data_IF_677966201768
#
_entry.id   IF_677966201768
#
_cell.length_a   1.000
_cell.length_b   1.000
_cell.length_c   1.000
_cell.angle_alpha   90.00
_cell.angle_beta   90.00
_cell.angle_gamma   90.00
#
_symmetry.space_group_name_H-M   'P 1'
#
loop_
_entity.id
_entity.type
_entity.pdbx_description
1 polymer ?
#
# COMPACT_ATOMS: atom_id res chain seq x y z
N UNK A 1 -17.14 -4.78 -48.37
CA UNK A 1 -17.06 -6.05 -47.94
C UNK A 1 -15.56 -5.97 -47.13
N UNK A 2 -15.63 -5.47 -45.75
CA UNK A 2 -14.65 -5.43 -45.13
C UNK A 2 -14.62 -6.60 -43.72
N UNK A 3 -13.11 -7.17 -44.42
CA UNK A 3 -12.89 -8.64 -43.44
C UNK A 3 -11.96 -8.01 -42.26
N UNK A 4 -12.39 -7.95 -40.93
CA UNK A 4 -11.83 -6.84 -39.50
C UNK A 4 -10.45 -8.06 -39.70
N UNK A 5 -9.43 -6.87 -39.66
CA UNK A 5 -8.39 -6.69 -38.61
C UNK A 5 -8.69 -6.50 -37.29
N UNK A 6 -9.16 -7.27 -36.47
CA UNK A 6 -9.09 -7.24 -35.13
C UNK A 6 -7.74 -7.37 -34.78
N UNK A 7 -6.94 -6.33 -34.05
CA UNK A 7 -5.80 -6.10 -33.89
C UNK A 7 -5.37 -7.18 -33.06
N UNK A 8 -4.10 -7.77 -33.10
CA UNK A 8 -3.16 -8.70 -32.57
C UNK A 8 -3.17 -8.03 -31.04
N UNK A 9 -3.13 -6.81 -30.84
CA UNK A 9 -3.63 -6.65 -29.24
C UNK A 9 -4.70 -6.66 -28.77
N UNK A 10 -5.56 -6.41 -29.41
CA UNK A 10 -7.30 -6.87 -28.43
C UNK A 10 -7.12 -8.50 -28.47
N UNK A 11 -6.75 -9.50 -29.23
CA UNK A 11 -6.34 -10.88 -29.34
C UNK A 11 -5.63 -11.43 -28.09
N UNK A 12 -4.59 -10.87 -27.88
CA UNK A 12 -3.53 -10.72 -26.86
C UNK A 12 -4.39 -10.15 -25.19
N UNK A 13 -5.02 -8.90 -25.19
CA UNK A 13 -5.80 -8.89 -24.24
C UNK A 13 -7.07 -9.48 -23.58
N UNK A 14 -7.67 -10.01 -24.60
CA UNK A 14 -8.54 -10.97 -24.26
C UNK A 14 -8.03 -12.50 -23.87
N UNK A 15 -6.98 -13.00 -24.41
CA UNK A 15 -5.92 -14.29 -24.17
C UNK A 15 -5.93 -14.00 -22.93
N UNK A 16 -5.56 -13.21 -22.15
CA UNK A 16 -4.63 -12.82 -20.75
C UNK A 16 -5.94 -12.89 -19.79
N UNK A 17 -7.17 -12.20 -20.46
CA UNK A 17 -8.72 -11.86 -19.33
C UNK A 17 -9.33 -12.80 -18.98
N UNK A 18 -9.43 -14.19 -20.07
CA UNK A 18 -9.70 -16.09 -19.61
C UNK A 18 -9.32 -16.14 -19.20
N UNK A 19 -8.08 -16.24 -18.87
CA UNK A 19 -6.58 -17.19 -18.15
C UNK A 19 -7.18 -16.45 -17.04
N UNK A 20 -6.73 -15.34 -16.31
CA UNK A 20 -7.45 -14.71 -14.92
C UNK A 20 -8.75 -15.12 -14.58
N UNK A 21 -9.81 -14.69 -15.16
CA UNK A 21 -11.35 -15.48 -14.68
C UNK A 21 -10.95 -17.17 -14.55
N UNK A 22 -10.14 -18.19 -15.09
CA UNK A 22 -10.13 -19.46 -14.13
C UNK A 22 -9.10 -19.23 -13.55
N UNK A 23 -8.33 -18.57 -13.33
CA UNK A 23 -7.05 -18.80 -12.24
C UNK A 23 -7.86 -17.88 -11.17
N UNK A 24 -8.58 -17.05 -11.06
CA UNK A 24 -8.90 -16.48 -9.64
C UNK A 24 -8.83 -17.07 -8.42
N UNK A 25 -9.08 -18.60 -8.30
CA UNK A 25 -9.04 -19.20 -6.80
C UNK A 25 -7.12 -19.28 -6.89
N UNK A 26 -6.64 -19.55 -7.91
CA UNK A 26 -5.46 -19.60 -8.09
C UNK A 26 -4.38 -18.07 -7.53
N UNK A 27 -4.90 -17.26 -8.14
CA UNK A 27 -4.45 -16.74 -7.69
C UNK A 27 -5.19 -15.29 -6.13
N UNK A 28 -6.01 -15.73 -5.63
CA UNK A 28 -6.63 -15.68 -4.49
C UNK A 28 -5.42 -16.81 -3.02
N UNK A 29 -5.01 -18.26 -4.15
CA UNK A 29 -3.94 -18.97 -3.11
C UNK A 29 -2.68 -18.48 -2.80
N UNK A 30 -2.36 -18.07 -4.21
CA UNK A 30 -0.92 -17.42 -4.51
C UNK A 30 -0.65 -16.17 -3.26
N UNK A 31 -1.93 -15.29 -3.50
CA UNK A 31 -1.82 -14.32 -2.84
C UNK A 31 -1.57 -14.29 -1.04
N UNK A 32 -2.61 -15.30 -0.78
CA UNK A 32 -2.26 -15.68 0.71
C UNK A 32 -1.27 -16.19 0.93
N UNK A 33 -1.13 -17.20 0.74
CA UNK A 33 0.89 -17.81 0.23
C UNK A 33 1.64 -16.58 0.78
N UNK A 34 1.86 -15.79 -0.45
CA UNK A 34 2.55 -14.76 -0.45
C UNK A 34 2.55 -13.62 0.99
N UNK A 35 0.97 -13.90 1.28
CA UNK A 35 0.86 -12.56 2.66
C UNK A 35 1.57 -13.69 4.06
N UNK A 36 1.00 -14.66 4.22
CA UNK A 36 1.88 -15.56 5.37
C UNK A 36 3.01 -15.60 5.22
N UNK A 37 3.90 -16.32 4.00
CA UNK A 37 5.15 -16.40 3.95
C UNK A 37 6.08 -14.97 3.93
N UNK A 38 5.18 -13.91 3.91
CA UNK A 38 6.21 -13.01 3.94
C UNK A 38 6.94 -12.40 5.21
N UNK A 39 8.19 -12.37 5.42
CA UNK A 39 9.13 -12.36 6.64
C UNK A 39 8.85 -11.02 7.28
N UNK A 40 8.60 -10.29 8.10
CA UNK A 40 8.51 -9.49 8.94
C UNK A 40 9.57 -9.27 10.16
N UNK A 41 10.40 -8.18 9.80
CA UNK A 41 11.51 -7.70 9.64
C UNK A 41 10.86 -6.24 10.87
N UNK A 42 11.66 -6.23 12.47
CA UNK A 42 11.06 -5.43 13.02
C UNK A 42 12.38 -4.93 13.92
N UNK A 43 12.34 -2.83 14.19
CA UNK A 43 12.99 -3.17 14.99
C UNK A 43 13.08 -3.73 16.51
N UNK A 44 14.37 -3.68 16.80
CA UNK A 44 14.43 -4.18 18.33
C UNK A 44 13.14 -3.90 19.71
N UNK A 45 13.22 -2.24 19.38
CA UNK A 45 12.41 -1.84 20.51
C UNK A 45 10.89 -1.52 19.84
N UNK A 46 10.67 -1.96 18.68
CA UNK A 46 9.12 -1.32 17.91
C UNK A 46 8.15 -2.37 19.32
N UNK A 47 8.14 -3.59 19.37
CA UNK A 47 6.96 -3.89 19.85
C UNK A 47 7.03 -3.01 21.86
N UNK A 48 7.98 -2.60 22.59
CA UNK A 48 7.93 -1.52 23.68
C UNK A 48 7.40 -0.38 23.19
N UNK A 49 7.51 0.09 22.29
CA UNK A 49 7.25 1.73 21.49
C UNK A 49 5.56 1.86 20.96
N UNK A 50 5.80 0.66 20.33
CA UNK A 50 3.86 0.62 19.76
C UNK A 50 2.93 -0.05 20.63
N UNK A 51 3.51 -0.72 21.85
CA UNK A 51 2.10 -0.93 22.41
C UNK A 51 2.02 0.06 23.77
N UNK A 52 3.16 0.71 24.02
CA UNK A 52 2.76 1.96 24.77
C UNK A 52 2.27 2.99 24.56
N UNK A 53 2.01 3.23 23.18
CA UNK A 53 0.95 4.21 22.60
C UNK A 53 0.23 4.02 22.05
N UNK A 54 0.05 2.14 21.85
CA UNK A 54 -1.31 2.02 21.64
C UNK A 54 -2.21 1.87 23.15
N UNK A 55 -1.85 1.61 24.08
CA UNK A 55 -2.06 1.98 25.74
C UNK A 55 -2.11 3.73 26.00
N UNK A 56 -1.83 4.12 25.35
CA UNK A 56 -1.82 5.55 25.64
C UNK A 56 -2.95 6.42 24.24
N UNK A 57 -3.83 5.28 23.82
CA UNK A 57 -5.23 5.36 23.08
C UNK A 57 -4.85 6.07 21.51
N UNK A 58 -3.20 5.98 20.89
CA UNK A 58 -2.84 6.35 19.25
C UNK A 58 -3.48 5.78 18.67
N UNK A 59 -3.68 6.47 17.15
CA UNK A 59 -4.13 5.31 16.16
C UNK A 59 -3.37 5.00 15.05
N UNK A 60 -2.73 4.02 14.67
CA UNK A 60 -1.77 3.72 14.09
C UNK A 60 -2.32 4.32 12.05
N UNK A 61 -1.17 4.54 12.09
CA UNK A 61 -1.05 4.99 10.87
C UNK A 61 0.62 4.39 9.91
N UNK A 62 0.50 3.25 8.90
CA UNK A 62 2.04 2.55 8.39
C UNK A 62 2.16 3.84 7.33
N UNK A 63 3.11 4.02 7.43
CA UNK A 63 3.48 5.11 6.04
C UNK A 63 4.68 3.82 4.89
N UNK A 64 4.17 3.36 4.00
CA UNK A 64 5.21 2.35 3.50
C UNK A 64 5.40 3.23 1.47
N UNK A 65 6.79 2.88 1.23
CA UNK A 65 7.23 3.07 0.06
C UNK A 65 6.54 2.27 -0.50
N UNK A 66 6.21 2.38 -2.45
CA UNK A 66 5.52 1.49 -3.15
C UNK A 66 6.63 1.51 -4.65
N UNK A 67 6.71 0.08 -4.64
CA UNK A 67 7.79 -0.28 -5.57
C UNK A 67 6.75 -0.82 -6.74
N UNK A 68 5.68 -1.81 -6.39
CA UNK A 68 4.74 -2.13 -6.88
C UNK A 68 3.61 -2.97 -6.97
N UNK A 69 2.58 -3.10 -7.55
CA UNK A 69 1.16 -3.07 -7.40
C UNK A 69 0.86 -4.44 -5.69
N UNK A 70 1.63 -5.52 -6.04
CA UNK A 70 1.76 -6.15 -4.96
C UNK A 70 2.00 -5.94 -3.72
N UNK A 71 3.21 -4.92 -3.44
CA UNK A 71 3.29 -4.32 -2.04
C UNK A 71 1.90 -4.06 -1.78
N UNK A 72 0.93 -3.81 -2.20
CA UNK A 72 -0.42 -3.48 -1.62
C UNK A 72 -1.22 -4.33 -0.75
N UNK A 73 -0.77 -5.92 -1.40
CA UNK A 73 -1.49 -7.03 -0.48
C UNK A 73 -0.28 -7.55 0.26
N UNK A 74 0.88 -7.33 0.35
CA UNK A 74 2.33 -7.80 1.04
C UNK A 74 1.99 -7.34 2.38
N UNK A 75 1.89 -5.78 1.95
CA UNK A 75 1.39 -5.06 3.45
C UNK A 75 0.47 -5.24 4.42
N UNK A 76 -0.48 -6.55 4.05
CA UNK A 76 -1.44 -7.03 4.83
C UNK A 76 -0.90 -7.99 5.70
N UNK A 77 0.33 -8.15 5.33
CA UNK A 77 0.93 -9.09 6.77
C UNK A 77 1.35 -8.43 8.22
N UNK A 78 1.71 -7.25 7.46
CA UNK A 78 1.77 -6.46 8.66
C UNK A 78 0.75 -5.58 8.99
N UNK A 79 -0.08 -5.55 8.53
CA UNK A 79 -1.57 -5.29 8.98
C UNK A 79 -1.86 -5.77 10.23
N UNK A 80 -2.24 -7.67 9.61
CA UNK A 80 -2.75 -8.54 10.54
C UNK A 80 -2.21 -8.71 11.78
N UNK A 81 -0.48 -8.22 11.86
CA UNK A 81 0.26 -8.61 12.83
C UNK A 81 -0.14 -7.37 14.05
N UNK A 82 -0.05 -6.00 13.46
CA UNK A 82 -0.13 -5.01 14.06
C UNK A 82 -2.01 -4.97 14.65
N UNK A 83 -2.98 -5.57 13.83
CA UNK A 83 -4.21 -5.93 14.27
C UNK A 83 -4.52 -6.53 15.62
N UNK A 84 -3.76 -7.80 15.64
CA UNK A 84 -3.18 -8.71 16.60
C UNK A 84 -3.11 -8.23 17.97
N UNK A 85 -2.02 -6.96 17.86
CA UNK A 85 -1.26 -6.73 18.91
C UNK A 85 -2.12 -5.61 19.43
N UNK A 86 -3.05 -4.64 18.49
CA UNK A 86 -3.73 -3.80 18.92
C UNK A 86 -5.29 -4.49 19.64
N UNK A 87 -5.55 -5.27 18.79
CA UNK A 87 -7.09 -5.86 19.50
C UNK A 87 -6.78 -6.50 21.09
N UNK A 88 -5.57 -6.91 21.45
CA UNK A 88 -5.36 -7.13 22.74
C UNK A 88 -5.42 -6.18 23.83
N UNK A 89 -5.32 -4.94 23.31
CA UNK A 89 -5.40 -3.85 24.39
C UNK A 89 -6.40 -2.64 23.72
N UNK A 90 -7.12 -2.81 22.70
CA UNK A 90 -8.34 -1.76 22.39
C UNK A 90 -9.11 -3.33 21.19
N UNK A 91 -9.93 -3.59 22.21
CA UNK A 91 -10.84 -4.98 21.63
C UNK A 91 -12.04 -4.77 20.36
N UNK A 92 -11.79 -3.71 19.84
CA UNK A 92 -12.81 -2.12 19.22
C UNK A 92 -12.13 -2.53 17.67
N UNK A 93 -10.91 -2.60 17.79
CA UNK A 93 -9.57 -2.41 16.99
C UNK A 93 -10.10 -3.79 15.89
N UNK A 94 -10.32 -3.49 15.09
CA UNK A 94 -10.56 -4.51 13.70
C UNK A 94 -9.86 -4.61 12.38
N UNK A 95 -9.29 -3.40 12.45
CA UNK A 95 -7.55 -3.56 11.59
C UNK A 95 -7.65 -2.40 10.59
N UNK A 96 -6.84 -1.98 9.36
CA UNK A 96 -6.49 -1.01 8.35
C UNK A 96 -7.21 -0.68 7.49
N UNK A 97 -7.22 0.66 7.16
CA UNK A 97 -7.69 0.90 5.99
C UNK A 97 -6.65 1.11 5.37
N UNK A 98 -6.50 0.91 3.85
CA UNK A 98 -5.90 0.99 2.72
C UNK A 98 -6.28 2.14 1.58
N UNK A 99 -6.28 3.87 1.93
CA UNK A 99 -6.32 4.37 0.75
C UNK A 99 -5.80 4.12 -0.74
N UNK A 100 -6.47 3.70 -2.07
CA UNK A 100 -6.05 3.31 -3.17
C UNK A 100 -6.42 4.28 -3.92
N UNK A 101 -5.92 3.97 -5.48
CA UNK A 101 -6.60 4.87 -6.67
C UNK A 101 -8.03 4.37 -7.01
N UNK A 102 -8.66 5.33 -7.28
CA UNK A 102 -10.06 4.97 -7.33
C UNK A 102 -9.99 4.59 -9.00
N UNK A 103 -9.21 5.17 -9.90
CA UNK A 103 -8.28 4.25 -11.33
C UNK A 103 -8.18 2.96 -11.10
N UNK A 104 -7.99 1.92 -9.83
CA UNK A 104 -7.36 0.57 -9.86
C UNK A 104 -8.66 0.20 -9.75
N UNK A 105 -9.80 0.48 -9.38
CA UNK A 105 -11.31 -0.22 -9.42
C UNK A 105 -12.04 -0.43 -10.25
N UNK A 106 -12.19 1.11 -11.35
CA UNK A 106 -12.59 1.48 -12.74
C UNK A 106 -12.12 1.05 -13.34
N UNK A 107 -11.04 0.17 -13.40
CA UNK A 107 -10.06 -0.23 -14.42
C UNK A 107 -9.41 0.26 -15.39
N UNK A 108 -9.41 1.66 -14.81
CA UNK A 108 -9.00 2.76 -15.88
C UNK A 108 -7.13 2.81 -16.52
N UNK A 109 -6.65 1.65 -14.98
CA UNK A 109 -5.10 1.70 -14.93
C UNK A 109 -4.98 0.69 -15.73
N UNK A 110 -5.57 -0.51 -15.80
CA UNK A 110 -4.94 -1.86 -16.81
C UNK A 110 -6.42 -2.51 -16.78
N UNK A 111 -7.08 -3.18 -17.17
CA UNK A 111 -8.16 -4.84 -17.14
C UNK A 111 -7.70 -5.35 -16.60
N UNK A 112 -6.82 -6.22 -16.91
CA UNK A 112 -6.32 -6.94 -15.77
C UNK A 112 -5.49 -6.81 -14.41
N UNK A 113 -5.18 -5.72 -14.50
CA UNK A 113 -5.11 -5.15 -12.90
C UNK A 113 -6.18 -5.24 -12.31
N UNK A 114 -7.23 -4.44 -12.57
CA UNK A 114 -8.61 -4.52 -11.86
C UNK A 114 -9.22 -5.82 -11.94
N UNK A 115 -8.94 -6.54 -12.35
CA UNK A 115 -9.28 -8.18 -12.05
C UNK A 115 -8.33 -8.68 -10.81
N UNK A 116 -7.76 -8.47 -10.86
CA UNK A 116 -6.42 -9.49 -10.09
C UNK A 116 -6.57 -8.51 -8.38
N UNK A 117 -7.04 -7.17 -8.65
CA UNK A 117 -7.48 -6.23 -7.64
C UNK A 117 -8.82 -6.83 -7.30
N UNK A 118 -9.76 -6.93 -7.71
CA UNK A 118 -11.07 -7.57 -7.29
C UNK A 118 -11.53 -9.00 -6.86
N UNK A 119 -10.10 -9.66 -7.66
CA UNK A 119 -10.07 -11.02 -6.77
C UNK A 119 -9.31 -11.03 -5.84
N UNK A 120 -8.30 -10.49 -5.58
CA UNK A 120 -7.22 -10.19 -4.29
C UNK A 120 -8.29 -9.35 -2.94
N UNK A 121 -9.37 -8.65 -3.05
CA UNK A 121 -9.63 -7.85 -2.05
C UNK A 121 -10.21 -8.41 -1.02
N UNK A 122 -11.02 -10.05 -1.27
CA UNK A 122 -11.32 -10.70 -0.29
C UNK A 122 -10.39 -11.25 1.11
N UNK A 123 -9.30 -11.67 0.34
CA UNK A 123 -8.00 -11.92 0.72
C UNK A 123 -7.17 -11.11 1.75
N UNK A 124 -7.04 -9.84 1.34
CA UNK A 124 -7.12 -8.64 1.51
C UNK A 124 -7.66 -8.36 3.03
N UNK A 125 -9.00 -8.42 3.60
CA UNK A 125 -10.05 -8.50 4.13
C UNK A 125 -9.87 -9.28 5.12
N UNK A 126 -9.02 -10.83 4.81
CA UNK A 126 -9.16 -11.61 5.94
C UNK A 126 -8.05 -11.27 6.50
N UNK A 127 -6.97 -10.60 6.02
CA UNK A 127 -5.25 -10.31 6.62
C UNK A 127 -5.84 -8.68 7.37
N UNK A 128 -7.36 -8.08 7.55
CA UNK A 128 -7.69 -7.18 8.17
C UNK A 128 -7.43 -5.76 7.58
N UNK A 129 -6.60 -6.50 6.78
CA UNK A 129 -6.57 -4.67 5.63
C UNK A 129 -7.77 -4.50 4.50
N UNK A 130 -8.44 -3.65 4.61
CA UNK A 130 -9.66 -3.12 3.97
C UNK A 130 -8.95 -2.26 2.95
N UNK A 131 -9.26 -2.44 1.21
CA UNK A 131 -8.62 -1.38 0.92
C UNK A 131 -9.93 -0.31 0.33
N UNK A 132 -9.68 1.20 0.56
CA UNK A 132 -10.43 1.94 0.37
C UNK A 132 -10.22 3.14 -0.92
N UNK A 133 -11.03 2.72 -1.89
CA UNK A 133 -10.83 3.62 -2.90
C UNK A 133 -10.97 4.95 -2.95
N UNK A 134 -10.18 5.94 -3.78
CA UNK A 134 -10.04 7.24 -3.32
C UNK A 134 -9.41 8.19 -4.62
N UNK A 135 -9.86 8.91 -4.87
CA UNK A 135 -9.79 9.91 -6.33
C UNK A 135 -8.33 10.65 -5.92
N UNK A 136 -7.18 10.19 -6.35
CA UNK A 136 -5.86 10.74 -6.45
C UNK A 136 -5.50 12.09 -7.24
N UNK A 137 -4.53 12.77 -6.63
CA UNK A 137 -4.29 13.81 -7.83
C UNK A 137 -4.35 13.64 -9.13
N UNK A 138 -3.06 12.58 -9.11
CA UNK A 138 -3.16 12.02 -10.38
C UNK A 138 -4.54 11.87 -11.38
N UNK A 139 -5.71 10.98 -10.51
CA UNK A 139 -6.61 10.32 -11.24
C UNK A 139 -7.76 11.48 -11.39
N UNK A 140 -7.20 12.84 -11.31
CA UNK A 140 -8.03 14.07 -11.35
C UNK A 140 -7.51 14.73 -12.48
N UNK A 141 -6.71 14.82 -13.31
CA UNK A 141 -5.55 15.06 -14.52
C UNK A 141 -6.63 14.79 -15.32
N UNK A 142 -6.81 15.86 -16.73
CA UNK A 142 -7.33 15.50 -17.73
C UNK A 142 -7.02 14.73 -18.56
N UNK A 143 -5.66 14.64 -18.58
CA UNK A 143 -4.44 14.08 -19.46
C UNK A 143 -4.53 12.93 -19.17
N UNK A 144 -5.04 12.01 -17.96
CA UNK A 144 -4.56 11.14 -17.40
C UNK A 144 -6.41 10.11 -17.39
N UNK A 145 -7.15 10.61 -16.48
CA UNK A 145 -8.68 9.67 -16.29
C UNK A 145 -9.75 11.07 -16.51
N UNK A 146 -9.12 12.36 -15.66
CA UNK A 146 -10.39 12.88 -15.59
C UNK A 146 -11.45 12.76 -14.71
N UNK A 147 -10.93 11.97 -13.23
CA UNK A 147 -12.11 11.15 -12.98
C UNK A 147 -12.16 12.86 -11.38
N UNK A 148 -13.48 13.14 -11.72
CA UNK A 148 -14.29 14.45 -10.09
C UNK A 148 -14.29 12.81 -8.66
N UNK A 149 -13.89 14.16 -7.88
CA UNK A 149 -13.61 13.42 -6.14
C UNK A 149 -15.31 13.10 -6.30
N UNK A 150 -15.63 11.78 -5.66
CA UNK A 150 -16.73 11.74 -4.75
C UNK A 150 -16.95 12.03 -3.42
N UNK A 151 -18.12 12.80 -3.15
CA UNK A 151 -18.33 13.13 -2.42
C UNK A 151 -18.63 12.09 -0.97
N UNK A 152 -18.99 10.57 -1.20
CA UNK A 152 -19.18 10.04 -0.72
C UNK A 152 -18.16 8.91 0.35
N UNK A 153 -16.80 9.57 -1.13
CA UNK A 153 -15.40 8.64 -0.75
C UNK A 153 -15.47 8.64 1.12
N UNK A 154 -14.98 10.32 1.58
CA UNK A 154 -14.90 10.35 3.14
C UNK A 154 -15.76 9.73 3.53
N UNK A 155 -17.24 9.58 3.34
CA UNK A 155 -18.39 8.84 4.23
C UNK A 155 -18.06 7.60 3.78
N UNK A 156 -17.64 6.48 3.43
CA UNK A 156 -16.83 5.68 3.06
C UNK A 156 -16.39 5.52 4.27
N UNK A 157 -14.95 5.95 4.15
CA UNK A 157 -13.80 5.78 5.03
C UNK A 157 -14.07 5.97 6.25
N UNK A 158 -14.85 7.41 6.77
CA UNK A 158 -15.69 7.17 7.78
C UNK A 158 -16.54 6.10 8.33
N UNK A 159 -17.34 5.43 7.61
CA UNK A 159 -18.11 4.51 8.07
C UNK A 159 -17.00 3.06 8.71
N UNK A 160 -16.23 3.13 7.88
CA UNK A 160 -15.47 1.43 8.12
C UNK A 160 -14.76 1.88 9.25
N UNK A 161 -13.65 3.80 9.48
CA UNK A 161 -13.35 3.80 11.08
C UNK A 161 -14.12 3.28 12.24
N UNK A 162 -15.27 3.80 11.85
CA UNK A 162 -16.81 3.36 12.80
C UNK A 162 -17.31 1.96 13.27
N UNK A 163 -17.06 1.11 11.97
CA UNK A 163 -16.92 -0.39 12.08
C UNK A 163 -15.64 -0.90 12.92
N UNK A 164 -14.39 -0.06 12.70
CA UNK A 164 -13.56 -0.61 13.72
C UNK A 164 -11.85 -0.64 12.80
N UNK A 165 -12.19 -0.11 11.61
CA UNK A 165 -10.77 -0.25 10.74
C UNK A 165 -10.12 0.82 11.04
N UNK A 166 -9.68 1.00 12.46
CA UNK A 166 -9.36 2.24 13.15
C UNK A 166 -8.04 2.75 12.91
N UNK A 167 -6.99 1.92 12.14
CA UNK A 167 -5.99 2.35 11.58
C UNK A 167 -5.61 2.44 9.94
N UNK A 168 -4.65 3.17 9.10
CA UNK A 168 -4.03 3.38 8.18
C UNK A 168 -3.52 2.80 7.80
N UNK A 169 -3.08 2.33 6.75
CA UNK A 169 -1.49 1.94 5.94
C UNK A 169 -2.00 2.70 4.32
N UNK A 170 -1.04 3.69 4.33
CA UNK A 170 -0.25 4.45 3.39
C UNK A 170 0.55 4.64 2.41
N UNK A 171 0.24 4.87 0.94
CA UNK A 171 1.96 4.51 -0.04
C UNK A 171 1.48 6.05 -0.37
N UNK A 172 2.40 7.22 0.56
CA UNK A 172 2.32 8.47 -0.23
C UNK A 172 2.90 8.41 -1.44
N UNK A 173 3.66 7.96 -2.01
CA UNK A 173 4.38 8.51 -3.41
C UNK A 173 3.30 8.18 -4.47
N UNK A 174 1.93 7.40 -4.40
CA UNK A 174 1.22 7.55 -5.31
C UNK A 174 0.72 6.82 -6.61
N UNK A 175 2.38 6.15 -6.59
CA UNK A 175 2.60 5.52 -8.10
C UNK A 175 3.89 4.75 -7.53
N UNK A 176 4.01 3.87 -8.43
CA UNK A 176 4.92 2.69 -8.83
C UNK A 176 6.12 3.20 -9.64
N UNK A 177 6.13 4.59 -9.98
CA UNK A 177 7.40 4.94 -10.51
C UNK A 177 8.72 4.70 -9.99
N UNK A 178 8.86 4.68 -8.65
CA UNK A 178 10.34 4.36 -7.89
C UNK A 178 10.02 3.14 -7.78
N UNK A 179 9.53 1.81 -8.49
CA UNK A 179 9.82 0.68 -8.60
C UNK A 179 10.49 0.65 -10.26
N UNK A 180 10.15 1.49 -10.77
CA UNK A 180 10.55 1.66 -12.71
C UNK A 180 11.67 1.36 -12.62
N UNK A 181 12.27 1.06 -13.65
CA UNK A 181 13.81 0.96 -14.42
C UNK A 181 14.01 2.22 -15.31
N UNK A 182 14.89 3.34 -14.78
CA UNK A 182 15.42 4.50 -15.70
C UNK A 182 15.88 4.19 -17.04
N UNK A 183 16.29 5.51 -17.56
CA UNK A 183 17.23 4.99 -18.89
C UNK A 183 18.47 4.25 -18.86
N UNK A 184 19.32 4.04 -18.03
CA UNK A 184 20.14 3.54 -17.19
C UNK A 184 20.17 2.15 -17.16
N UNK A 185 19.10 1.69 -17.17
CA UNK A 185 18.40 0.17 -16.50
C UNK A 185 18.50 0.00 -15.35
N UNK A 186 18.76 1.23 -14.40
CA UNK A 186 18.43 1.19 -12.54
C UNK A 186 17.35 1.19 -12.30
N UNK A 187 17.23 0.88 -11.29
CA UNK A 187 15.52 1.01 -10.56
C UNK A 187 16.04 2.71 -9.65
N UNK A 188 14.61 2.90 -10.11
CA UNK A 188 14.23 4.95 -9.18
C UNK A 188 14.70 4.79 -8.53
N UNK A 189 14.26 4.25 -7.01
CA UNK A 189 13.83 4.12 -6.27
C UNK A 189 12.43 5.11 -5.42
N UNK A 190 12.65 5.81 -4.13
CA UNK A 190 11.74 5.90 -3.51
C UNK A 190 11.71 7.07 -4.41
N UNK A 191 10.42 7.92 -4.75
CA UNK A 191 9.95 9.24 -5.24
C UNK A 191 9.57 10.16 -4.35
N UNK A 192 9.22 11.12 -4.59
CA UNK A 192 8.55 11.80 -4.09
C UNK A 192 7.33 11.84 -3.28
N UNK A 193 7.11 11.90 -2.17
CA UNK A 193 5.27 11.64 -1.35
C UNK A 193 4.50 12.44 -2.35
N UNK A 194 3.50 12.19 -2.36
CA UNK A 194 2.52 13.24 -2.81
C UNK A 194 2.14 14.08 -1.71
N UNK A 195 1.96 15.01 -2.08
CA UNK A 195 1.87 16.40 -1.39
C UNK A 195 0.65 16.55 -0.51
N UNK A 196 1.15 16.69 0.68
CA UNK A 196 0.30 16.43 1.95
C UNK A 196 -0.52 15.49 2.09
N UNK A 197 -0.10 14.20 1.82
CA UNK A 197 -0.85 13.39 1.69
C UNK A 197 -0.57 12.33 3.14
N UNK A 198 0.39 12.71 3.86
CA UNK A 198 0.90 12.13 5.09
C UNK A 198 -0.04 12.89 6.25
N UNK A 199 -0.13 14.02 6.06
CA UNK A 199 -0.80 15.43 6.78
C UNK A 199 -2.68 15.30 6.21
N UNK A 200 -2.73 15.07 5.49
CA UNK A 200 -3.82 14.77 5.43
C UNK A 200 -4.89 13.82 5.99
N UNK A 201 -4.05 12.36 5.49
CA UNK A 201 -4.72 11.18 6.77
C UNK A 201 -4.37 11.54 8.03
N UNK A 202 -3.12 12.17 8.55
CA UNK A 202 -3.40 12.02 9.80
C UNK A 202 -4.10 12.90 10.65
N UNK A 203 -5.03 14.15 9.93
CA UNK A 203 -5.61 15.27 10.22
C UNK A 203 -7.28 14.04 9.61
N UNK A 204 -7.20 13.37 8.93
CA UNK A 204 -8.33 12.58 8.75
C UNK A 204 -8.81 11.65 10.11
N UNK A 205 -7.58 10.87 10.30
CA UNK A 205 -7.61 10.10 11.77
C UNK A 205 -7.95 11.28 13.04
N UNK A 206 -7.32 11.99 13.61
CA UNK A 206 -7.11 13.05 14.36
C UNK A 206 -8.95 13.30 14.67
N UNK A 207 -9.33 13.73 13.34
CA UNK A 207 -10.36 14.57 13.21
C UNK A 207 -11.71 13.49 13.82
N UNK A 208 -11.78 12.01 13.05
CA UNK A 208 -12.36 10.64 13.17
C UNK A 208 -12.79 10.62 14.68
N UNK A 209 -11.35 9.97 15.00
CA UNK A 209 -11.00 9.33 15.88
C UNK A 209 -10.91 9.80 17.46
N UNK A 210 -10.69 11.10 16.96
CA UNK A 210 -10.23 11.94 18.30
C UNK A 210 -9.28 11.55 19.42
N UNK A 211 -8.32 10.75 18.62
CA UNK A 211 -6.92 10.09 18.87
C UNK A 211 -5.60 11.13 18.46
N UNK A 212 -4.58 10.74 19.02
CA UNK A 212 -3.25 11.15 18.37
C UNK A 212 -2.86 9.83 17.85
N UNK A 213 -1.77 10.00 16.57
CA UNK A 213 -1.80 9.19 15.83
C UNK A 213 -0.28 8.44 15.88
N UNK A 214 0.30 7.43 15.97
CA UNK A 214 1.68 6.55 15.74
C UNK A 214 1.83 6.38 14.47
N UNK A 215 3.17 6.80 13.96
CA UNK A 215 3.37 6.82 12.39
C UNK A 215 4.61 5.53 12.56
N UNK A 216 4.09 4.79 11.50
CA UNK A 216 5.06 3.41 10.99
C UNK A 216 5.93 3.81 10.18
N UNK A 217 6.93 3.68 9.98
CA UNK A 217 7.85 3.81 8.85
C UNK A 217 7.60 2.65 8.18
N UNK A 218 7.67 1.80 6.86
CA UNK A 218 7.88 0.47 6.97
C UNK A 218 8.21 0.15 5.05
N UNK A 219 9.50 -0.42 4.84
CA UNK A 219 9.52 -0.68 3.89
C UNK A 219 9.38 -2.45 3.25
N UNK A 220 8.81 -2.20 2.14
CA UNK A 220 8.20 -3.20 1.47
C UNK A 220 9.19 -4.14 0.52
N UNK A 221 9.56 -5.16 0.03
CA UNK A 221 10.69 -5.68 -0.51
C UNK A 221 10.12 -7.05 -1.24
N UNK A 222 10.31 -7.31 -2.73
CA UNK A 222 9.75 -8.11 -3.35
C UNK A 222 8.94 -8.66 -4.17
N UNK A 223 8.41 -7.34 -4.08
CA UNK A 223 6.97 -6.76 -5.10
C UNK A 223 7.42 -6.75 -6.65
N UNK A 224 8.52 -5.98 -6.94
CA UNK A 224 8.86 -6.23 -8.28
C UNK A 224 9.24 -7.27 -8.28
N UNK A 225 9.95 -8.43 -7.66
CA UNK A 225 9.95 -10.05 -8.89
C UNK A 225 8.74 -10.44 -8.81
N UNK A 226 7.74 -10.42 -7.94
CA UNK A 226 6.21 -10.71 -8.28
C UNK A 226 5.91 -10.01 -9.62
N UNK A 227 5.33 -8.52 -9.75
CA UNK A 227 5.62 -8.27 -10.46
C UNK A 227 5.82 -6.81 -11.08
N UNK A 228 6.58 -6.79 -11.65
CA UNK A 228 7.62 -6.21 -13.26
C UNK A 228 6.66 -4.87 -13.18
N UNK A 229 6.82 -3.56 -12.67
CA UNK A 229 6.20 -2.36 -12.61
C UNK A 229 6.34 -1.89 -14.06
N UNK A 230 7.27 -1.88 -15.30
CA UNK A 230 7.70 -1.63 -15.77
C UNK A 230 6.75 -2.71 -17.10
N UNK A 231 6.64 -3.41 -17.34
CA UNK A 231 5.84 -4.16 -18.33
C UNK A 231 4.70 -4.92 -17.55
N UNK A 232 4.55 -5.05 -16.36
CA UNK A 232 3.59 -5.50 -16.19
C UNK A 232 3.30 -6.71 -16.11
N UNK A 233 4.13 -7.77 -16.28
CA UNK A 233 4.44 -8.75 -15.93
C UNK A 233 4.62 -9.38 -14.67
N UNK A 234 3.89 -10.25 -14.71
CA UNK A 234 3.73 -11.48 -13.37
C UNK A 234 5.01 -12.72 -13.76
N UNK A 235 6.21 -12.58 -12.72
CA UNK A 235 6.87 -13.73 -12.58
C UNK A 235 6.58 -14.96 -12.35
N UNK A 236 7.12 -15.90 -13.74
CA UNK A 236 6.50 -17.66 -13.39
C UNK A 236 7.09 -18.01 -12.24
N UNK A 237 7.92 -17.64 -12.08
CA UNK A 237 8.72 -18.31 -10.84
C UNK A 237 8.28 -17.92 -9.72
N UNK A 238 7.70 -16.45 -9.65
CA UNK A 238 7.23 -16.21 -8.05
C UNK A 238 5.33 -16.50 -8.24
N UNK A 239 5.05 -17.15 -9.22
CA UNK A 239 3.58 -17.78 -9.42
C UNK A 239 4.02 -19.37 -8.88
N UNK A 240 5.12 -19.67 -9.19
CA UNK A 240 5.19 -21.16 -9.05
C UNK A 240 6.07 -21.22 -7.72
N UNK A 241 6.64 -20.61 -7.26
CA UNK A 241 7.56 -20.50 -5.93
C UNK A 241 5.98 -20.58 -4.60
N UNK A 242 4.91 -19.42 -5.37
CA UNK A 242 4.07 -19.25 -4.26
C UNK A 242 3.12 -20.63 -4.27
N UNK A 243 2.90 -21.58 -5.02
CA UNK A 243 2.31 -22.69 -5.66
C UNK A 243 2.69 -23.65 -4.74
N UNK A 244 4.41 -23.67 -5.08
CA UNK A 244 4.95 -25.20 -4.53
C UNK A 244 5.79 -24.95 -3.13
N UNK A 245 5.98 -23.76 -2.71
CA UNK A 245 6.55 -23.49 -1.40
C UNK A 245 5.40 -23.28 -0.38
N UNK A 246 5.49 -23.94 1.04
CA UNK A 246 4.80 -23.64 2.02
C UNK A 246 5.22 -22.15 2.77
N UNK A 247 6.53 -22.08 2.97
CA UNK A 247 7.11 -20.32 3.00
C UNK A 247 7.30 -19.75 1.68
N UNK A 248 7.24 -18.83 0.87
CA UNK A 248 7.44 -18.46 -0.15
C UNK A 248 8.15 -17.08 0.54
N UNK A 249 9.49 -16.74 0.41
CA UNK A 249 10.27 -16.19 0.75
C UNK A 249 10.49 -14.94 -0.47
N UNK A 250 9.15 -14.79 -0.90
CA UNK A 250 9.58 -13.89 -2.14
C UNK A 250 8.92 -12.08 -1.61
N UNK A 251 8.78 -11.86 -0.63
CA UNK A 251 8.77 -10.93 -0.06
C UNK A 251 8.95 -10.64 1.84
N UNK A 252 9.62 -9.55 1.78
CA UNK A 252 9.94 -9.25 3.55
C UNK A 252 9.46 -7.79 3.29
N UNK A 253 9.10 -7.48 4.88
CA UNK A 253 8.81 -6.36 5.62
C UNK A 253 9.40 -5.71 6.33
N UNK A 254 10.43 -4.61 6.20
CA UNK A 254 11.38 -3.69 7.30
C UNK A 254 10.38 -2.90 7.77
N UNK A 255 10.08 -2.88 9.40
CA UNK A 255 9.57 -1.55 9.77
C UNK A 255 10.39 -0.99 10.68
N UNK A 256 10.77 0.63 10.63
CA UNK A 256 11.49 1.26 11.92
C UNK A 256 10.72 1.14 13.16
N UNK A 257 11.31 2.01 13.94
CA UNK A 257 10.77 2.61 15.47
C UNK A 257 9.20 3.46 15.01
N UNK A 258 8.71 3.27 15.92
CA UNK A 258 6.98 3.77 16.04
C UNK A 258 7.15 5.24 16.40
N UNK A 259 6.58 6.57 15.46
CA UNK A 259 6.82 7.60 15.86
C UNK A 259 5.40 8.43 16.40
N UNK A 260 5.31 8.88 17.47
CA UNK A 260 4.29 9.73 18.09
C UNK A 260 3.87 11.22 17.31
N UNK A 261 2.54 11.35 16.99
CA UNK A 261 2.36 12.64 16.19
C UNK A 261 2.48 13.82 17.17
N UNK A 262 2.63 13.46 18.57
CA UNK A 262 2.49 14.20 19.84
C UNK A 262 4.07 14.92 20.29
N UNK A 263 5.14 14.27 19.68
CA UNK A 263 6.27 14.55 19.96
C UNK A 263 6.77 16.04 19.70
N UNK A 264 7.00 16.87 20.21
CA UNK A 264 7.51 18.51 19.98
C UNK A 264 8.02 18.62 18.16
N UNK A 265 9.10 17.80 18.33
CA UNK A 265 9.53 17.84 17.31
C UNK A 265 8.74 17.79 15.16
N UNK A 266 7.71 16.42 15.87
CA UNK A 266 6.74 15.75 14.93
C UNK A 266 5.55 16.62 14.66
N UNK A 267 5.01 17.44 16.00
CA UNK A 267 3.93 18.61 15.88
C UNK A 267 4.19 19.50 15.06
N UNK A 268 5.54 19.99 15.52
CA UNK A 268 6.21 21.14 14.41
C UNK A 268 6.50 20.78 12.91
N UNK A 269 7.12 19.99 12.68
CA UNK A 269 6.59 18.96 11.27
C UNK A 269 5.22 19.41 10.90
N UNK A 270 4.15 18.99 11.69
CA UNK A 270 2.81 18.88 11.42
C UNK A 270 2.07 20.64 11.50
N UNK A 271 2.43 21.40 12.05
CA UNK A 271 2.01 22.78 12.10
C UNK A 271 2.85 23.45 10.68
N UNK A 272 4.18 23.01 10.00
CA UNK A 272 4.71 23.87 9.25
C UNK A 272 3.57 24.15 7.92
N UNK A 273 3.90 25.39 7.35
CA UNK A 273 2.92 26.41 6.18
C UNK A 273 3.38 25.27 5.12
N UNK A 274 4.84 24.85 5.00
CA UNK A 274 5.11 24.61 3.61
C UNK A 274 5.39 22.71 4.32
N UNK A 275 4.42 21.98 3.77
CA UNK A 275 3.93 21.22 4.34
C UNK A 275 4.67 19.77 3.97
N UNK A 276 5.89 20.13 3.44
CA UNK A 276 6.50 18.78 3.20
C UNK A 276 7.68 18.63 4.10
N UNK A 277 7.89 18.86 5.25
CA UNK A 277 8.94 18.88 6.28
C UNK A 277 8.04 17.31 6.79
N UNK A 278 6.79 17.05 7.04
CA UNK A 278 6.73 15.62 7.47
C UNK A 278 7.25 14.20 6.58
N UNK A 279 6.05 14.78 5.27
CA UNK A 279 6.86 13.79 4.59
C UNK A 279 8.36 13.56 3.83
N UNK A 280 9.15 15.21 4.22
CA UNK A 280 10.81 14.69 4.14
C UNK A 280 11.26 13.58 4.95
N UNK A 281 10.75 13.75 6.10
CA UNK A 281 11.38 13.46 7.72
C UNK A 281 10.60 11.97 7.69
N UNK A 282 9.30 11.65 7.43
CA UNK A 282 9.45 10.05 7.01
C UNK A 282 9.81 9.27 6.06
N UNK A 283 9.94 9.98 5.13
CA UNK A 283 10.85 9.69 3.75
C UNK A 283 11.86 8.98 4.07
N UNK A 284 12.51 9.79 4.93
CA UNK A 284 14.20 9.52 5.33
C UNK A 284 14.36 8.55 6.39
N UNK A 285 13.13 8.44 7.70
CA UNK A 285 13.05 7.13 7.98
C UNK A 285 12.92 5.67 6.77
N UNK A 286 12.44 5.95 6.18
CA UNK A 286 11.87 4.76 5.28
C UNK A 286 13.12 4.01 4.47
N UNK A 287 13.53 5.33 4.08
CA UNK A 287 14.70 5.50 2.99
C UNK A 287 16.13 5.02 3.84
N UNK A 288 16.13 5.20 5.12
CA UNK A 288 17.22 4.30 6.60
C UNK A 288 16.85 2.73 6.33
N UNK A 289 15.35 2.38 6.10
CA UNK A 289 15.32 0.75 5.76
C UNK A 289 15.78 0.17 4.59
N UNK A 290 16.14 0.28 3.62
CA UNK A 290 15.98 0.11 2.17
C UNK A 290 18.07 0.56 1.94
N UNK A 291 18.37 -0.33 0.85
CA UNK A 291 19.58 -0.32 0.36
C UNK A 291 19.88 1.32 -0.04
N UNK A 292 20.90 2.10 -0.27
CA UNK A 292 21.15 3.30 -0.32
C UNK A 292 20.92 3.17 -2.00
N UNK A 293 21.10 2.46 -2.92
CA UNK A 293 20.16 2.18 -4.74
C UNK A 293 19.09 2.68 -4.35
N UNK A 294 18.73 2.20 -3.69
CA UNK A 294 16.81 2.18 -3.72
C UNK A 294 16.14 3.20 -2.87
N UNK A 295 16.56 4.54 -2.26
CA UNK A 295 16.53 5.51 -1.54
C UNK A 295 15.77 6.50 -2.35
N UNK A 296 16.18 6.97 -3.54
CA UNK A 296 15.94 7.70 -4.81
C UNK A 296 15.57 9.21 -4.55
N UNK A 297 14.89 9.81 -4.27
CA UNK A 297 14.67 11.33 -3.76
C UNK A 297 15.42 11.45 -1.66
N UNK A 298 15.12 10.74 -1.37
CA UNK A 298 15.34 10.55 0.04
C UNK A 298 16.84 10.17 0.61
N UNK A 299 17.58 10.08 -0.66
CA UNK A 299 18.96 9.71 -0.26
C UNK A 299 19.79 10.52 0.66
#
# INVERSE_FOLDING_TARGET
MEKEQLNDIDQFHFGRERWIQRAGPVIRLSVEKGITGTRLEMSQNFNYFYTSAIKEGYAPLVIARHESHPDGFIIARLALDLTVKTGELDPEFKGFLMPLAQSLEEGQQDRPIMRVYQEIKPTMRKFTLVPAPIVRKKDMREDVYAMKKDADEELRMRNLLKEGYQGVVLFPEGTTTGGKTNEKGQVNGMVEFEENSIKKTYLFLKRNLKREVIFIPAATFGGRRILNPDNKWVSPLSLLDALVSPYPTVARIVVGDPIKSDDEYIKDLLKGKDQTGINKFLGREIASLIPENERGVYA
#
